data_IF_603840876848
#
_entry.id   IF_603840876848
#
_cell.length_a   1.000
_cell.length_b   1.000
_cell.length_c   1.000
_cell.angle_alpha   90.00
_cell.angle_beta   90.00
_cell.angle_gamma   90.00
#
_symmetry.space_group_name_H-M   'P 1'
#
loop_
_entity.id
_entity.type
_entity.pdbx_description
1 polymer ?
#
# COMPACT_ATOMS: atom_id res chain seq x y z
N UNK A 1 -5.20 -21.31 -8.35
CA UNK A 1 -4.75 -20.58 -9.23
C UNK A 1 -5.27 -19.20 -9.68
N UNK A 2 -4.77 -18.25 -8.51
CA UNK A 2 -5.16 -17.30 -8.53
C UNK A 2 -4.20 -16.45 -9.16
N UNK A 3 -3.67 -16.30 -10.55
CA UNK A 3 -3.11 -16.05 -11.75
C UNK A 3 -3.36 -14.62 -12.15
N UNK A 4 -4.78 -13.72 -11.92
CA UNK A 4 -4.97 -12.70 -12.54
C UNK A 4 -5.68 -11.97 -11.10
N UNK A 5 -5.23 -11.79 -9.64
CA UNK A 5 -5.72 -11.07 -8.85
C UNK A 5 -4.83 -10.23 -8.31
N UNK A 6 -4.04 -9.24 -8.83
CA UNK A 6 -3.12 -7.89 -8.49
C UNK A 6 -3.81 -6.82 -7.37
N UNK A 7 -2.96 -6.47 -6.25
CA UNK A 7 -3.07 -5.51 -5.36
C UNK A 7 -1.83 -4.47 -5.47
N UNK A 8 -2.70 -3.37 -5.87
CA UNK A 8 -1.39 -2.41 -5.98
C UNK A 8 -1.72 -1.66 -4.61
N UNK A 9 -0.16 -1.05 -4.05
CA UNK A 9 -0.21 0.00 -3.04
C UNK A 9 -0.23 1.84 -3.58
N UNK A 10 -1.45 2.40 -2.69
CA UNK A 10 -1.28 3.84 -3.47
C UNK A 10 -1.04 4.62 -2.12
N UNK A 11 -0.19 5.19 -2.21
CA UNK A 11 0.30 6.32 -1.02
C UNK A 11 -0.03 7.61 -1.13
N UNK A 12 -0.98 8.00 -0.50
CA UNK A 12 -1.34 9.84 -0.22
C UNK A 12 -0.50 10.11 0.25
N UNK A 13 0.54 11.62 0.19
CA UNK A 13 1.58 12.35 0.82
C UNK A 13 1.03 13.70 1.31
N UNK A 14 1.35 13.71 2.77
CA UNK A 14 0.72 15.40 3.03
C UNK A 14 0.62 16.50 2.07
N UNK A 15 1.62 16.36 1.01
CA UNK A 15 2.04 17.09 -0.42
C UNK A 15 0.66 17.53 -0.88
N UNK A 16 -0.02 16.18 -1.28
CA UNK A 16 -1.19 15.85 -2.22
C UNK A 16 -0.61 15.11 -3.15
N UNK A 17 0.96 14.66 -3.48
CA UNK A 17 1.23 13.63 -4.18
C UNK A 17 0.95 12.65 -3.96
N UNK A 18 0.59 11.34 -4.89
CA UNK A 18 0.27 10.05 -4.62
C UNK A 18 1.80 9.18 -5.56
N UNK A 19 1.70 8.48 -4.59
CA UNK A 19 2.86 7.43 -4.86
C UNK A 19 2.20 6.47 -4.96
N UNK A 20 2.36 5.21 -6.18
CA UNK A 20 2.14 3.78 -6.67
C UNK A 20 3.22 3.32 -7.69
N UNK A 21 2.79 2.28 -8.34
CA UNK A 21 3.49 1.99 -9.05
C UNK A 21 3.66 2.59 -10.18
N UNK A 22 2.69 3.10 -11.17
CA UNK A 22 2.64 4.07 -12.20
C UNK A 22 3.87 5.33 -11.96
N UNK A 23 3.79 5.85 -10.82
CA UNK A 23 4.26 7.38 -10.57
C UNK A 23 4.81 6.39 -9.10
N UNK A 24 6.17 5.54 -9.29
CA UNK A 24 7.03 5.17 -8.10
C UNK A 24 7.68 5.86 -7.09
N UNK A 25 8.42 7.17 -7.80
CA UNK A 25 9.06 8.16 -7.32
C UNK A 25 8.11 9.78 -7.04
N UNK A 26 8.00 10.39 -5.96
CA UNK A 26 7.51 11.38 -5.22
C UNK A 26 8.79 12.85 -5.64
N UNK A 27 7.84 13.52 -6.29
CA UNK A 27 8.92 14.93 -7.25
C UNK A 27 8.85 15.36 -5.41
N UNK A 28 8.01 15.45 -4.61
CA UNK A 28 7.89 16.29 -3.19
C UNK A 28 8.77 16.07 -2.25
N UNK A 29 8.52 14.44 -1.82
CA UNK A 29 9.24 14.21 -0.57
C UNK A 29 10.52 13.20 -1.04
N UNK A 30 10.63 12.91 -2.65
CA UNK A 30 11.72 11.84 -2.88
C UNK A 30 10.94 10.35 -2.59
N UNK A 31 10.22 10.08 -1.97
CA UNK A 31 9.22 8.51 -1.82
C UNK A 31 9.73 7.69 -2.82
N UNK A 32 10.00 6.37 -2.74
CA UNK A 32 9.65 5.46 -4.05
C UNK A 32 8.54 4.37 -3.46
N UNK A 33 8.42 3.82 -4.07
CA UNK A 33 7.39 2.52 -4.79
C UNK A 33 8.25 1.00 -4.91
N UNK A 34 8.31 0.10 -4.35
CA UNK A 34 9.14 -1.32 -5.20
C UNK A 34 8.65 -1.28 -6.44
N UNK A 35 9.23 -1.67 -7.39
CA UNK A 35 9.00 -2.22 -8.71
C UNK A 35 7.94 -3.80 -8.09
N UNK A 36 6.68 -4.13 -8.36
CA UNK A 36 5.75 -5.03 -8.33
C UNK A 36 6.56 -6.35 -8.53
N UNK A 37 6.51 -6.94 -7.53
CA UNK A 37 6.98 -8.43 -8.24
C UNK A 37 5.92 -9.71 -9.07
N UNK A 38 5.94 -9.57 -10.26
CA UNK A 38 4.84 -9.86 -11.64
C UNK A 38 4.78 -11.29 -10.83
N UNK A 39 5.15 -11.85 -10.56
CA UNK A 39 5.05 -13.55 -10.41
C UNK A 39 3.91 -13.86 -8.81
N UNK A 40 3.46 -12.94 -8.28
CA UNK A 40 2.78 -12.91 -6.82
C UNK A 40 1.75 -11.98 -6.43
N UNK A 41 1.70 -12.47 -4.89
CA UNK A 41 0.97 -11.45 -4.41
C UNK A 41 1.97 -10.34 -3.81
N UNK A 42 2.97 -10.10 -4.45
CA UNK A 42 4.13 -9.68 -3.82
C UNK A 42 3.76 -8.27 -3.05
N UNK A 43 4.80 -8.08 -1.85
CA UNK A 43 4.59 -6.81 -0.67
C UNK A 43 5.09 -5.52 -2.03
N UNK A 44 4.55 -4.74 -2.16
CA UNK A 44 4.74 -3.86 -2.38
C UNK A 44 4.98 -2.77 -1.83
N UNK A 45 6.59 -2.16 -1.28
CA UNK A 45 6.79 -1.74 -0.77
C UNK A 45 7.29 0.67 -0.50
N UNK A 46 6.24 0.82 -0.03
CA UNK A 46 6.44 2.47 -0.29
C UNK A 46 7.70 2.80 0.78
N UNK A 47 8.92 3.54 0.42
CA UNK A 47 9.85 3.87 1.58
C UNK A 47 10.11 5.27 1.28
N UNK A 48 9.99 5.94 2.23
CA UNK A 48 10.10 7.77 2.19
C UNK A 48 11.45 7.43 4.05
N UNK A 49 12.87 8.12 3.86
CA UNK A 49 13.83 7.83 4.60
C UNK A 49 13.27 9.54 5.26
N UNK A 50 12.78 10.37 5.01
CA UNK A 50 12.43 11.83 5.14
C UNK A 50 11.51 12.14 5.50
N UNK A 51 10.36 11.55 5.96
CA UNK A 51 9.01 11.87 5.89
C UNK A 51 8.48 13.76 6.23
N UNK A 52 7.94 13.82 5.86
CA UNK A 52 7.42 15.59 6.27
C UNK A 52 6.40 15.07 6.98
N UNK A 53 6.37 16.30 8.04
CA UNK A 53 5.25 15.84 9.02
C UNK A 53 3.49 16.14 8.67
N UNK A 54 2.82 15.54 8.79
CA UNK A 54 1.31 15.46 7.53
C UNK A 54 0.87 13.85 7.99
N UNK A 55 -0.18 13.80 7.16
CA UNK A 55 -1.46 13.14 6.92
C UNK A 55 -1.18 12.39 5.65
N UNK A 56 -0.58 11.07 5.91
CA UNK A 56 -0.17 10.32 4.81
C UNK A 56 -1.67 9.43 4.49
N UNK A 57 -2.16 8.98 3.84
CA UNK A 57 -3.07 8.02 3.61
C UNK A 57 -2.90 6.97 2.96
N UNK A 58 -3.14 5.22 3.36
CA UNK A 58 -2.71 4.45 2.57
C UNK A 58 -3.41 3.67 1.81
N UNK A 59 -3.92 3.45 0.40
CA UNK A 59 -4.67 2.57 -0.03
C UNK A 59 -4.23 1.53 -0.84
N UNK A 60 -5.13 0.78 -1.43
CA UNK A 60 -5.08 -0.43 -1.77
C UNK A 60 -6.09 -0.22 -3.11
N UNK A 61 -5.38 -0.79 -4.33
CA UNK A 61 -6.54 -0.91 -5.33
C UNK A 61 -6.36 -2.52 -5.41
N UNK A 62 -7.95 -3.02 -5.20
CA UNK A 62 -8.12 -4.33 -5.85
C UNK A 62 -8.54 -5.25 -7.39
N UNK A 63 -7.30 -5.61 -8.01
CA UNK A 63 -7.41 -6.02 -9.73
C UNK A 63 -7.96 -7.71 -9.60
N UNK A 64 -9.19 -7.92 -9.26
CA UNK A 64 -9.39 -9.37 -9.46
C UNK A 64 -10.37 -10.14 -10.54
N UNK A 65 -9.62 -11.10 -11.82
CA UNK A 65 -10.30 -11.43 -12.39
C UNK A 65 -11.86 -11.75 -12.56
N UNK A 66 -12.66 -11.77 -13.20
CA UNK A 66 -14.06 -12.47 -12.71
C UNK A 66 -14.42 -13.62 -12.22
N UNK A 67 -13.07 -14.71 -13.28
CA UNK A 67 -12.94 -15.81 -12.30
C UNK A 67 -12.19 -16.42 -11.14
N UNK A 68 -11.96 -15.50 -10.73
CA UNK A 68 -11.53 -16.03 -9.41
C UNK A 68 -12.35 -15.63 -8.14
N UNK A 69 -12.99 -14.15 -8.34
CA UNK A 69 -13.68 -13.55 -7.19
C UNK A 69 -14.81 -14.64 -6.63
N UNK A 70 -15.23 -15.31 -7.33
CA UNK A 70 -16.44 -16.33 -6.77
C UNK A 70 -15.74 -17.86 -6.30
N UNK A 71 -14.16 -18.08 -6.23
CA UNK A 71 -14.04 -19.62 -6.29
C UNK A 71 -12.94 -19.36 -5.15
N UNK A 72 -12.08 -18.13 -5.38
CA UNK A 72 -11.79 -17.69 -4.31
C UNK A 72 -12.06 -16.92 -2.94
N UNK A 73 -11.47 -17.62 -2.11
CA UNK A 73 -12.46 -17.22 -0.15
C UNK A 73 -11.52 -15.50 -0.28
N UNK A 74 -12.19 -15.02 0.97
CA UNK A 74 -11.87 -13.64 1.15
C UNK A 74 -10.67 -13.36 1.30
N UNK A 75 -10.35 -12.30 0.40
CA UNK A 75 -8.72 -11.95 -0.13
C UNK A 75 -8.71 -10.93 1.07
N UNK A 76 -8.01 -10.07 1.96
CA UNK A 76 -7.16 -9.06 2.77
C UNK A 76 -6.16 -8.78 2.33
N UNK A 77 -6.05 -7.47 2.33
CA UNK A 77 -5.07 -6.71 1.91
C UNK A 77 -4.00 -6.52 3.61
N UNK A 78 -3.32 -6.73 4.01
CA UNK A 78 -2.33 -6.14 5.04
C UNK A 78 -1.28 -5.86 4.72
N UNK A 79 -1.49 -4.43 5.90
CA UNK A 79 -0.22 -3.09 5.19
C UNK A 79 0.43 -3.11 6.98
N UNK A 80 1.68 -2.89 6.71
CA UNK A 80 2.75 -2.70 7.62
C UNK A 80 2.91 -1.18 7.70
N UNK A 81 3.07 -0.39 8.85
CA UNK A 81 3.80 0.82 8.55
C UNK A 81 4.68 1.09 9.81
N UNK A 82 5.90 1.47 9.38
CA UNK A 82 7.28 1.48 10.27
C UNK A 82 7.41 2.98 10.57
N UNK A 83 7.02 3.63 11.81
CA UNK A 83 7.59 5.44 12.07
C UNK A 83 9.01 5.37 12.41
N UNK A 84 9.74 6.29 12.19
CA UNK A 84 10.80 6.54 12.96
C UNK A 84 11.88 5.14 13.04
N UNK A 85 11.79 4.42 11.96
CA UNK A 85 12.44 3.19 11.86
C UNK A 85 14.14 3.89 12.23
N UNK A 86 14.57 2.59 13.31
CA UNK A 86 16.29 3.22 13.82
C UNK A 86 16.36 3.96 15.28
N UNK A 87 15.37 5.04 15.47
CA UNK A 87 14.68 5.65 16.55
C UNK A 87 14.05 4.78 17.77
N UNK A 88 14.93 4.14 18.06
CA UNK A 88 14.17 2.89 19.37
C UNK A 88 13.52 3.60 20.33
N UNK A 89 13.59 4.73 20.68
CA UNK A 89 12.51 5.41 21.68
C UNK A 89 11.31 6.23 20.90
N UNK A 90 10.85 5.93 19.72
CA UNK A 90 10.49 6.47 18.99
C UNK A 90 9.78 5.75 17.79
N UNK A 91 10.31 4.67 17.32
CA UNK A 91 9.51 3.83 16.80
C UNK A 91 8.63 2.98 16.91
N UNK A 92 7.31 3.27 15.87
CA UNK A 92 6.06 2.73 15.66
C UNK A 92 6.03 1.90 14.55
N UNK A 93 5.80 0.85 15.11
CA UNK A 93 4.75 -0.13 14.20
C UNK A 93 3.69 -0.96 13.95
N UNK A 94 2.99 -0.24 13.32
CA UNK A 94 1.52 -0.79 12.92
C UNK A 94 0.81 -1.63 12.02
N UNK A 95 -0.43 -1.98 12.07
CA UNK A 95 -0.31 -3.19 11.39
C UNK A 95 -1.94 -2.85 11.37
N UNK A 96 -2.13 -3.33 9.82
CA UNK A 96 -3.69 -2.76 9.36
C UNK A 96 -4.31 -4.07 8.03
N UNK A 97 -4.89 -3.92 8.26
CA UNK A 97 -5.79 -4.98 7.70
C UNK A 97 -6.88 -4.98 6.99
N UNK A 98 -7.43 -4.96 5.63
CA UNK A 98 -9.07 -4.16 5.07
C UNK A 98 -9.54 -6.00 4.14
N UNK A 99 -10.82 -6.26 4.46
CA UNK A 99 -10.95 -7.45 3.56
C UNK A 99 -11.28 -6.48 1.93
N UNK A 100 -11.18 -6.97 0.94
CA UNK A 100 -11.12 -6.73 -0.09
C UNK A 100 -12.49 -7.28 -0.87
N UNK A 101 -13.70 -7.00 -1.14
CA UNK A 101 -14.82 -7.66 -0.97
C UNK A 101 -15.20 -7.49 -2.29
N UNK A 102 -14.44 -6.33 -3.10
CA UNK A 102 -15.46 -6.05 -4.86
C UNK A 102 -14.26 -6.08 -5.76
N UNK A 103 -14.61 -6.75 -6.47
CA UNK A 103 -13.43 -6.03 -7.89
C UNK A 103 -13.59 -5.07 -7.86
N UNK A 104 -12.44 -4.47 -8.52
CA UNK A 104 -11.79 -3.25 -9.14
C UNK A 104 -11.82 -1.99 -8.03
N UNK A 105 -11.99 -2.30 -6.69
CA UNK A 105 -12.57 -1.22 -6.25
C UNK A 105 -10.79 -0.95 -5.09
N UNK A 106 -10.92 0.88 -4.45
CA UNK A 106 -9.97 1.41 -4.33
C UNK A 106 -10.53 1.19 -2.62
N UNK A 107 -9.14 1.11 -1.70
CA UNK A 107 -9.64 1.02 -0.33
C UNK A 107 -9.08 1.54 0.74
N UNK A 108 -9.16 2.49 1.57
CA UNK A 108 -7.82 2.95 2.40
C UNK A 108 -8.22 2.03 3.54
N UNK A 109 -6.63 1.81 4.19
CA UNK A 109 -6.08 0.45 4.78
C UNK A 109 -5.87 0.94 5.69
N UNK A 110 -5.11 2.47 5.68
CA UNK A 110 -4.93 3.10 6.66
C UNK A 110 -4.12 4.37 6.53
N UNK A 111 -4.82 5.39 7.51
CA UNK A 111 -4.30 6.71 7.18
C UNK A 111 -3.56 7.07 9.16
N UNK A 112 -2.44 7.71 8.76
CA UNK A 112 -1.57 8.06 9.66
C UNK A 112 -0.89 9.44 9.95
N UNK A 113 -0.52 9.64 10.81
CA UNK A 113 0.18 11.16 11.32
C UNK A 113 1.42 10.74 11.23
N UNK A 114 2.21 11.51 10.34
CA UNK A 114 4.04 11.61 11.05
C UNK A 114 4.08 13.01 11.76
#
# INVERSE_FOLDING_TARGET
DTDHTDVDLHVKEPTGEEVYYGHNRSQSTGAHVSRDFTDGFGPEVYTLPKAPEGMYSVETNYYASHQASSATGSTSAVVWSIVHMGDFDKEEVRFSSCRLQLHKQRQEVLSLRV
#
